data_IF_469532992371
#
_entry.id   IF_469532992371
#
_cell.length_a   1.000
_cell.length_b   1.000
_cell.length_c   1.000
_cell.angle_alpha   90.00
_cell.angle_beta   90.00
_cell.angle_gamma   90.00
#
_symmetry.space_group_name_H-M   'P 1'
#
loop_
_entity.id
_entity.type
_entity.pdbx_description
1 polymer ?
#
# COMPACT_ATOMS: atom_id res chain seq x y z
N UNK A 1 2.25 27.98 -19.91
CA UNK A 1 1.50 27.07 -18.46
C UNK A 1 0.28 26.80 -19.35
N UNK A 2 -0.33 27.06 -20.79
CA UNK A 2 -1.68 26.53 -21.02
C UNK A 2 -1.36 24.93 -22.23
N UNK A 3 0.10 24.88 -22.62
CA UNK A 3 0.64 23.71 -23.07
C UNK A 3 0.98 23.21 -22.47
N UNK A 4 1.59 22.96 -21.57
CA UNK A 4 2.42 21.93 -20.42
C UNK A 4 1.26 20.99 -19.92
N UNK A 5 0.18 21.60 -19.31
CA UNK A 5 -1.18 21.43 -19.25
C UNK A 5 -2.04 19.95 -19.91
N UNK A 6 -1.94 20.55 -21.47
CA UNK A 6 -2.60 19.73 -22.72
C UNK A 6 -1.45 18.39 -23.10
N UNK A 7 0.06 18.84 -22.85
CA UNK A 7 1.08 17.37 -22.94
C UNK A 7 0.92 16.47 -21.56
N UNK A 8 0.38 17.14 -20.41
CA UNK A 8 0.19 16.18 -19.29
C UNK A 8 -1.12 15.83 -19.30
N UNK A 9 -2.09 15.81 -19.61
CA UNK A 9 -3.45 15.06 -19.89
C UNK A 9 -3.24 13.70 -21.31
N UNK A 10 -2.20 14.65 -22.52
CA UNK A 10 -2.66 13.33 -23.53
C UNK A 10 -1.28 12.52 -22.66
N UNK A 11 -0.44 12.52 -21.98
CA UNK A 11 0.17 11.01 -21.35
C UNK A 11 -0.69 10.51 -20.65
N UNK A 12 -1.35 11.18 -19.57
CA UNK A 12 -1.87 10.54 -19.13
C UNK A 12 -3.46 9.23 -19.99
N UNK A 13 -3.62 10.02 -20.71
CA UNK A 13 -4.69 9.46 -21.48
C UNK A 13 -3.64 8.00 -22.27
N UNK A 14 -2.48 8.27 -22.66
CA UNK A 14 -1.83 6.91 -23.31
C UNK A 14 -1.00 5.77 -22.74
N UNK A 15 -1.24 6.30 -21.01
CA UNK A 15 -0.58 5.07 -20.50
C UNK A 15 -2.32 4.15 -20.08
N UNK A 16 -3.39 4.76 -19.82
CA UNK A 16 -4.50 3.97 -19.61
C UNK A 16 -4.45 3.15 -20.72
N UNK A 17 -4.03 3.21 -22.19
CA UNK A 17 -4.38 2.08 -23.29
C UNK A 17 -3.26 1.11 -23.17
N UNK A 18 -1.98 1.13 -22.64
CA UNK A 18 -1.52 0.22 -22.36
C UNK A 18 -1.63 -0.94 -21.56
N UNK A 19 -2.30 -1.05 -20.88
CA UNK A 19 -3.19 -2.10 -19.61
C UNK A 19 -3.61 -3.35 -20.72
N UNK A 20 -4.28 -3.20 -21.78
CA UNK A 20 -5.24 -4.39 -22.36
C UNK A 20 -3.69 -5.37 -23.20
N UNK A 21 -3.03 -6.08 -23.28
CA UNK A 21 -2.41 -7.41 -23.85
C UNK A 21 -2.22 -8.48 -23.00
N UNK A 22 -3.06 -9.69 -22.92
CA UNK A 22 -2.48 -11.01 -22.56
C UNK A 22 -1.57 -11.35 -23.25
N UNK A 23 -0.79 -12.38 -22.66
CA UNK A 23 0.00 -13.51 -23.53
C UNK A 23 -0.53 -14.61 -22.88
N UNK A 24 -0.66 -15.28 -24.18
CA UNK A 24 -1.41 -17.08 -24.10
C UNK A 24 0.71 -18.31 -24.04
N UNK A 25 0.79 -19.09 -23.73
CA UNK A 25 1.91 -19.91 -24.21
C UNK A 25 1.63 -21.34 -22.89
N UNK A 26 1.25 -22.48 -23.66
CA UNK A 26 1.55 -23.63 -23.16
C UNK A 26 3.22 -24.35 -22.85
N UNK A 27 2.99 -25.26 -22.45
CA UNK A 27 4.09 -26.19 -21.56
C UNK A 27 4.99 -26.90 -22.04
N UNK A 28 6.75 -27.19 -21.53
CA UNK A 28 7.17 -28.17 -20.86
C UNK A 28 8.26 -27.63 -20.88
N UNK A 29 8.89 -28.31 -19.67
CA UNK A 29 10.14 -29.89 -19.28
C UNK A 29 10.01 -29.96 -18.01
N UNK A 30 9.78 -31.03 -17.31
CA UNK A 30 9.79 -31.79 -15.86
C UNK A 30 11.46 -31.47 -15.47
N UNK A 31 11.65 -31.06 -13.57
CA UNK A 31 12.37 -31.99 -13.21
C UNK A 31 11.78 -31.67 -11.59
N UNK A 32 12.01 -32.53 -10.62
CA UNK A 32 11.71 -33.10 -9.44
C UNK A 32 10.71 -32.94 -8.17
N UNK A 33 9.77 -34.04 -8.13
CA UNK A 33 9.14 -34.58 -7.47
C UNK A 33 10.01 -34.44 -5.93
N UNK A 34 9.34 -33.09 -5.40
CA UNK A 34 9.24 -33.21 -3.79
C UNK A 34 8.83 -31.35 -3.20
N UNK A 35 9.24 -30.70 -4.13
CA UNK A 35 8.55 -29.32 -4.49
C UNK A 35 7.20 -28.79 -4.42
N UNK A 36 6.36 -29.68 -4.57
CA UNK A 36 5.01 -29.71 -5.28
C UNK A 36 4.13 -29.27 -4.41
N UNK A 37 3.95 -29.49 -3.23
CA UNK A 37 3.61 -29.29 -1.47
C UNK A 37 3.94 -27.73 -1.23
N UNK A 38 5.05 -27.17 -1.25
CA UNK A 38 5.54 -25.82 -1.03
C UNK A 38 5.30 -25.08 -2.42
N UNK A 39 5.59 -25.32 -3.60
CA UNK A 39 4.95 -24.65 -4.64
C UNK A 39 3.81 -24.23 -5.01
N UNK A 40 2.52 -25.25 -4.28
CA UNK A 40 1.00 -25.12 -4.37
C UNK A 40 1.00 -23.74 -3.91
N UNK A 41 1.67 -23.52 -2.35
CA UNK A 41 1.46 -22.19 -1.82
C UNK A 41 2.30 -20.86 -2.31
N UNK A 42 2.47 -20.95 -3.75
CA UNK A 42 3.32 -20.06 -4.17
C UNK A 42 2.49 -19.87 -5.73
N UNK A 43 1.31 -20.19 -5.81
CA UNK A 43 0.46 -19.95 -7.38
C UNK A 43 0.36 -18.54 -7.34
N UNK A 44 0.45 -17.56 -6.38
CA UNK A 44 0.64 -15.92 -7.15
C UNK A 44 1.72 -15.83 -8.06
N UNK A 45 1.18 -15.86 -9.31
CA UNK A 45 1.67 -14.98 -10.05
C UNK A 45 2.83 -14.26 -10.08
N UNK A 46 4.43 -14.35 -9.96
CA UNK A 46 5.25 -13.05 -10.24
C UNK A 46 4.27 -11.86 -10.68
N UNK A 47 3.63 -11.28 -9.82
CA UNK A 47 3.69 -10.00 -10.44
C UNK A 47 4.25 -9.20 -11.15
N UNK A 48 3.81 -8.81 -12.22
CA UNK A 48 4.18 -8.21 -13.52
C UNK A 48 5.49 -7.11 -12.71
N UNK A 49 6.47 -6.65 -13.43
CA UNK A 49 7.14 -5.97 -12.54
C UNK A 49 7.34 -4.96 -13.28
N UNK A 50 5.68 -3.82 -12.91
CA UNK A 50 5.65 -2.59 -13.71
C UNK A 50 6.91 -1.29 -13.25
N UNK A 51 8.05 -1.65 -13.59
CA UNK A 51 8.98 -0.64 -13.40
C UNK A 51 8.35 0.49 -14.48
N UNK A 52 8.07 1.75 -13.35
CA UNK A 52 7.69 2.77 -13.75
C UNK A 52 8.81 3.44 -14.01
N UNK A 53 9.09 4.14 -15.86
CA UNK A 53 10.35 5.04 -15.98
C UNK A 53 9.56 6.24 -16.51
N UNK A 54 9.87 7.28 -15.36
CA UNK A 54 9.37 8.49 -16.01
C UNK A 54 9.37 9.32 -17.59
N UNK A 55 8.49 9.99 -17.69
CA UNK A 55 9.14 10.69 -19.14
C UNK A 55 9.89 12.27 -19.18
N UNK A 56 10.68 12.24 -20.26
CA UNK A 56 11.71 13.24 -19.91
C UNK A 56 10.93 14.27 -19.61
N UNK A 57 9.60 14.44 -19.85
CA UNK A 57 9.09 15.85 -19.48
C UNK A 57 9.00 15.77 -17.51
N UNK A 58 8.26 14.78 -17.95
CA UNK A 58 8.17 14.63 -15.96
C UNK A 58 9.68 14.61 -14.82
N UNK A 59 10.65 14.01 -15.85
CA UNK A 59 11.92 13.91 -15.25
C UNK A 59 12.28 15.58 -15.19
N UNK A 60 12.60 16.27 -16.02
CA UNK A 60 12.29 17.49 -16.12
C UNK A 60 11.92 18.51 -15.16
N UNK A 61 10.59 18.17 -14.65
CA UNK A 61 9.49 19.14 -14.32
C UNK A 61 9.91 18.62 -12.94
N UNK A 62 9.93 17.56 -12.37
CA UNK A 62 10.14 17.14 -11.10
C UNK A 62 11.18 16.91 -10.44
N UNK A 63 12.31 16.94 -11.36
CA UNK A 63 13.81 17.03 -11.20
C UNK A 63 14.17 15.73 -10.10
N UNK A 64 13.41 14.68 -11.27
CA UNK A 64 13.73 13.19 -10.59
C UNK A 64 15.43 12.58 -10.56
N UNK A 65 15.76 13.36 -11.55
CA UNK A 65 17.40 13.09 -11.72
C UNK A 65 18.20 13.81 -10.96
N UNK A 66 17.91 14.69 -9.94
CA UNK A 66 18.29 15.42 -8.96
C UNK A 66 18.10 14.32 -7.47
N UNK A 67 19.79 14.67 -6.90
CA UNK A 67 19.53 13.51 -5.73
C UNK A 67 18.52 14.57 -4.75
N UNK A 68 18.30 13.19 -3.84
CA UNK A 68 16.77 13.95 -3.12
C UNK A 68 17.73 14.82 -1.98
N UNK A 69 19.06 14.01 -1.68
CA UNK A 69 19.32 14.69 -0.45
C UNK A 69 20.91 14.93 -0.76
N UNK A 70 20.86 15.99 -1.35
CA UNK A 70 22.14 17.33 -2.27
C UNK A 70 23.09 17.19 -1.22
N UNK A 71 23.48 16.56 0.26
CA UNK A 71 23.94 17.08 0.99
C UNK A 71 25.40 15.91 1.09
N UNK A 72 26.58 16.16 0.82
CA UNK A 72 27.58 15.25 1.41
C UNK A 72 27.34 14.46 2.05
N UNK A 73 27.70 13.08 2.30
CA UNK A 73 27.91 11.93 3.53
C UNK A 73 28.35 12.86 4.68
N UNK A 74 27.56 12.91 6.15
CA UNK A 74 28.83 13.21 7.03
C UNK A 74 29.79 12.49 7.64
N UNK A 75 30.75 13.07 8.03
CA UNK A 75 31.95 12.34 8.40
C UNK A 75 31.47 11.20 9.56
N UNK A 76 31.82 9.99 9.47
CA UNK A 76 31.64 9.07 10.30
C UNK A 76 31.64 9.71 11.80
N UNK A 77 32.73 10.47 12.32
CA UNK A 77 32.59 10.98 13.63
C UNK A 77 31.34 11.84 13.58
N UNK A 78 31.08 12.48 13.42
CA UNK A 78 30.24 13.72 13.05
C UNK A 78 28.31 12.68 13.18
N UNK A 79 28.89 11.84 12.35
CA UNK A 79 27.38 10.87 11.80
C UNK A 79 26.76 9.68 13.66
N UNK A 80 28.53 9.33 13.97
CA UNK A 80 28.41 9.01 15.16
C UNK A 80 28.01 9.30 16.28
N UNK A 81 28.48 10.97 16.61
CA UNK A 81 28.09 11.81 17.54
C UNK A 81 26.44 11.50 16.95
N UNK A 82 25.83 12.45 15.80
CA UNK A 82 24.14 12.49 15.88
C UNK A 82 23.70 10.97 16.63
N UNK A 83 24.11 9.92 16.14
CA UNK A 83 23.60 8.64 16.45
C UNK A 83 23.39 8.34 18.26
N UNK A 84 24.88 8.66 18.79
CA UNK A 84 24.50 9.00 20.54
C UNK A 84 24.24 9.57 21.22
N UNK A 85 23.58 10.91 20.21
CA UNK A 85 22.75 11.70 20.81
C UNK A 85 21.14 11.56 21.06
N UNK A 86 20.86 10.63 20.20
CA UNK A 86 19.55 9.64 20.46
C UNK A 86 19.56 9.07 21.34
N UNK A 87 18.33 9.19 21.86
CA UNK A 87 18.34 8.10 23.56
C UNK A 87 17.64 6.58 22.55
N UNK A 88 18.58 5.81 23.45
CA UNK A 88 18.19 4.40 22.78
C UNK A 88 17.01 3.80 23.17
N UNK A 89 16.12 3.59 22.04
CA UNK A 89 14.57 2.95 21.87
C UNK A 89 14.68 1.94 22.76
N UNK A 90 15.61 0.88 23.02
CA UNK A 90 14.86 -0.05 24.33
C UNK A 90 14.60 0.73 25.46
N UNK A 91 14.36 1.59 25.68
CA UNK A 91 13.73 2.27 27.39
C UNK A 91 12.81 3.22 26.79
N UNK A 92 12.98 3.57 25.39
CA UNK A 92 11.40 4.57 25.27
C UNK A 92 9.98 4.29 25.40
N UNK A 93 9.59 4.55 26.82
CA UNK A 93 8.00 4.53 27.00
C UNK A 93 7.61 5.77 26.04
N UNK A 94 7.54 5.06 25.08
CA UNK A 94 6.26 5.90 23.73
C UNK A 94 5.00 5.66 24.28
N UNK A 95 4.32 6.84 25.12
CA UNK A 95 2.74 7.13 25.09
C UNK A 95 2.68 7.40 23.86
N UNK A 96 1.57 7.35 23.15
CA UNK A 96 0.70 7.62 21.89
C UNK A 96 -0.20 9.13 22.77
N UNK A 97 -0.03 10.06 22.12
CA UNK A 97 -1.05 11.11 22.83
C UNK A 97 -2.26 10.63 22.62
N UNK A 98 -2.94 10.91 23.61
CA UNK A 98 -4.41 10.66 23.99
C UNK A 98 -5.32 11.42 22.68
N UNK A 99 -4.91 11.98 21.75
CA UNK A 99 -5.30 12.90 20.45
C UNK A 99 -6.96 12.31 19.95
N UNK A 100 -7.03 10.98 20.00
CA UNK A 100 -8.19 10.93 19.34
C UNK A 100 -9.69 10.82 20.91
N UNK A 101 -9.24 10.38 21.63
CA UNK A 101 -9.85 10.29 23.11
C UNK A 101 -10.48 12.50 23.46
N UNK A 102 -9.82 12.91 23.30
CA UNK A 102 -9.17 14.20 23.53
C UNK A 102 -9.94 14.95 22.38
N UNK A 103 -9.71 14.70 21.43
CA UNK A 103 -10.13 15.17 20.00
C UNK A 103 -11.60 15.53 20.45
N UNK A 104 -11.89 13.63 20.34
CA UNK A 104 -13.74 13.24 20.38
C UNK A 104 -14.09 14.26 21.70
N UNK A 105 -13.83 14.23 22.67
CA UNK A 105 -14.12 15.27 23.97
C UNK A 105 -14.66 16.81 23.97
N UNK A 106 -13.93 17.16 22.75
CA UNK A 106 -13.53 18.55 22.56
C UNK A 106 -14.93 18.91 21.35
N UNK A 107 -15.47 17.92 20.46
CA UNK A 107 -16.21 17.72 19.18
C UNK A 107 -17.73 17.90 19.84
N UNK A 108 -18.36 19.08 19.48
CA UNK A 108 -20.22 18.91 19.39
C UNK A 108 -20.73 17.94 18.46
N UNK A 109 -22.01 18.14 18.99
CA UNK A 109 -22.82 16.80 18.40
C UNK A 109 -23.04 17.06 16.70
N UNK A 110 -22.75 18.02 16.44
CA UNK A 110 -22.90 18.42 14.70
C UNK A 110 -21.39 17.94 13.93
N UNK A 111 -20.73 18.30 14.60
CA UNK A 111 -19.37 17.94 14.47
C UNK A 111 -18.91 16.01 14.62
N UNK A 112 -19.57 16.33 15.63
CA UNK A 112 -19.09 14.34 15.65
C UNK A 112 -20.30 13.45 14.85
N UNK A 113 -21.23 14.07 14.01
CA UNK A 113 -22.15 13.36 13.55
C UNK A 113 -21.42 13.56 11.58
N UNK A 114 -20.10 14.73 11.29
CA UNK A 114 -19.87 15.30 10.35
C UNK A 114 -18.42 14.47 10.21
N UNK A 115 -18.12 13.84 10.99
CA UNK A 115 -16.84 13.18 11.42
C UNK A 115 -17.29 11.46 11.61
N UNK A 116 -18.66 11.09 11.40
CA UNK A 116 -19.09 9.57 11.24
C UNK A 116 -18.23 9.39 9.10
N UNK A 117 -19.20 9.77 8.62
CA UNK A 117 -19.07 9.49 7.62
C UNK A 117 -17.59 9.16 7.25
N UNK A 118 -16.95 10.17 7.47
CA UNK A 118 -14.99 10.56 7.20
C UNK A 118 -14.38 9.23 7.92
N UNK A 119 -14.72 8.45 9.37
CA UNK A 119 -14.35 7.31 9.86
C UNK A 119 -15.14 6.26 9.08
N UNK A 120 -16.25 6.40 8.55
CA UNK A 120 -16.58 5.11 7.60
C UNK A 120 -16.10 5.03 6.60
N UNK A 121 -15.67 6.01 5.50
CA UNK A 121 -14.65 6.44 4.39
C UNK A 121 -12.93 5.93 4.79
N UNK A 122 -12.72 6.63 5.99
CA UNK A 122 -10.91 5.69 6.61
C UNK A 122 -11.17 4.22 6.61
N UNK A 123 -12.52 3.73 7.25
CA UNK A 123 -12.59 2.43 7.70
C UNK A 123 -12.65 1.52 6.35
N UNK A 124 -13.35 2.12 5.16
CA UNK A 124 -13.38 1.50 3.88
C UNK A 124 -12.59 1.60 3.24
N UNK A 125 -11.37 2.90 3.19
CA UNK A 125 -10.31 2.92 2.16
C UNK A 125 -9.28 1.52 3.32
N UNK A 126 -9.31 1.44 4.30
CA UNK A 126 -8.55 0.85 5.37
C UNK A 126 -8.85 -0.58 4.77
N UNK A 127 -9.86 -0.96 4.46
CA UNK A 127 -10.32 -2.33 3.94
C UNK A 127 -9.23 -2.55 2.97
N UNK A 128 -8.46 -1.73 1.93
CA UNK A 128 -7.74 -2.05 1.10
C UNK A 128 -6.45 -2.84 1.68
N UNK A 129 -6.48 -2.07 3.44
CA UNK A 129 -5.04 -3.01 3.69
C UNK A 129 -5.70 -3.73 5.07
N UNK A 130 -7.34 -4.22 5.11
CA UNK A 130 -7.72 -5.17 5.87
C UNK A 130 -8.63 -6.13 5.33
N UNK A 131 -7.74 -7.11 4.57
CA UNK A 131 -8.32 -8.36 4.01
C UNK A 131 -9.52 -8.70 5.00
N UNK A 132 -9.10 -8.98 6.10
CA UNK A 132 -10.22 -10.12 7.16
C UNK A 132 -11.38 -9.09 7.52
N UNK A 133 -11.27 -8.56 7.41
CA UNK A 133 -12.49 -7.14 7.93
C UNK A 133 -13.64 -7.23 6.48
N UNK A 134 -12.87 -7.22 5.55
CA UNK A 134 -13.79 -7.11 4.44
C UNK A 134 -14.51 -8.55 3.57
N UNK A 135 -13.77 -9.31 4.18
CA UNK A 135 -13.81 -10.80 4.02
C UNK A 135 -15.06 -11.24 5.10
N UNK A 136 -15.13 -10.63 5.93
CA UNK A 136 -16.13 -10.70 7.19
C UNK A 136 -17.16 -9.82 6.96
N UNK A 137 -16.94 -8.92 6.46
CA UNK A 137 -18.34 -8.10 5.82
C UNK A 137 -19.33 -8.60 4.68
N UNK A 138 -18.26 -9.19 3.30
CA UNK A 138 -18.71 -10.15 2.18
C UNK A 138 -19.71 -11.49 2.90
N UNK A 139 -18.94 -12.23 3.79
CA UNK A 139 -19.63 -13.28 4.29
C UNK A 139 -20.59 -12.98 4.82
N UNK A 140 -21.22 -11.56 5.83
CA UNK A 140 -22.21 -11.43 6.18
C UNK A 140 -23.33 -10.89 5.09
N UNK A 141 -23.37 -10.05 3.94
CA UNK A 141 -24.29 -10.15 3.48
C UNK A 141 -24.73 -11.34 2.30
N UNK A 142 -23.64 -12.16 2.05
CA UNK A 142 -23.72 -13.14 0.98
C UNK A 142 -24.14 -14.42 1.93
N UNK A 143 -25.02 -14.78 2.45
CA UNK A 143 -24.60 -15.84 2.88
C UNK A 143 -25.31 -17.51 1.98
N UNK A 144 -25.29 -17.02 0.69
CA UNK A 144 -25.53 -18.08 -0.38
C UNK A 144 -24.75 -18.72 -1.44
N UNK A 145 -23.31 -18.06 -0.95
CA UNK A 145 -22.20 -18.47 -1.05
C UNK A 145 -21.51 -20.00 -0.58
N UNK A 146 -21.20 -20.44 -1.52
CA UNK A 146 -20.98 -22.18 -1.36
C UNK A 146 -19.20 -22.33 -0.54
N UNK A 147 -18.49 -21.13 -0.51
CA UNK A 147 -17.43 -20.68 0.08
C UNK A 147 -17.22 -20.13 1.68
N UNK A 148 -18.85 -19.77 2.00
CA UNK A 148 -18.55 -19.38 3.07
C UNK A 148 -17.90 -20.05 4.11
N UNK A 149 -18.33 -21.53 4.48
CA UNK A 149 -17.41 -22.66 5.38
C UNK A 149 -15.43 -22.20 5.51
N UNK A 150 -15.22 -22.27 4.33
CA UNK A 150 -13.73 -21.94 3.67
C UNK A 150 -13.15 -20.75 4.57
N UNK A 151 -14.21 -19.85 4.30
CA UNK A 151 -13.66 -18.37 4.65
C UNK A 151 -13.84 -18.60 6.25
N UNK A 152 -14.99 -18.93 6.80
CA UNK A 152 -15.05 -19.18 8.36
C UNK A 152 -13.89 -19.79 9.32
N UNK A 153 -13.38 -20.60 8.19
CA UNK A 153 -12.04 -21.53 8.43
C UNK A 153 -10.76 -20.77 8.52
N UNK A 154 -10.45 -20.36 7.71
CA UNK A 154 -9.88 -19.19 7.46
C UNK A 154 -9.59 -17.81 7.94
N UNK A 155 -10.35 -17.43 8.94
CA UNK A 155 -10.80 -16.24 10.23
C UNK A 155 -10.74 -16.47 11.14
N UNK A 156 -11.20 -18.35 11.57
CA UNK A 156 -10.56 -19.24 12.66
C UNK A 156 -8.50 -19.56 13.17
N UNK A 157 -8.22 -19.83 11.45
CA UNK A 157 -6.94 -19.87 12.08
C UNK A 157 -6.06 -19.03 11.94
N UNK A 158 -6.37 -17.28 12.21
CA UNK A 158 -5.61 -16.04 12.51
C UNK A 158 -5.84 -15.57 14.18
#
# INVERSE_FOLDING_TARGET
MQQSLLQLEELVAQSRAQTSTEPQTSPNVNMDADDETIAALHSLRIRPSYSWTPSPFLTEVLSLDSPLFPTTMLPDDERRKLIDQYPNIEQLQYQPPDTIASAARKMNKYQSKQDMPLKRLQYLLSGVFRPLDVLGLEISQDTNNENIQRYLHMLKDC
#
